data_IF_249070196359
#
_entry.id   IF_249070196359
#
_cell.length_a   1.000
_cell.length_b   1.000
_cell.length_c   1.000
_cell.angle_alpha   90.00
_cell.angle_beta   90.00
_cell.angle_gamma   90.00
#
_symmetry.space_group_name_H-M   'P 1'
#
loop_
_entity.id
_entity.type
_entity.pdbx_description
1 polymer ?
#
# COMPACT_ATOMS: atom_id res chain seq x y z
N UNK A 1 -16.83 -2.97 11.39
CA UNK A 1 -15.59 -3.84 10.26
C UNK A 1 -16.72 -3.78 9.08
N UNK A 2 -16.29 -2.89 8.10
CA UNK A 2 -17.27 -3.22 6.88
C UNK A 2 -16.09 -4.30 6.02
N UNK A 3 -16.58 -6.01 6.14
CA UNK A 3 -16.16 -6.76 5.65
C UNK A 3 -15.74 -6.76 3.98
N UNK A 4 -15.02 -6.31 2.88
CA UNK A 4 -15.28 -6.55 1.65
C UNK A 4 -15.03 -7.99 1.40
N UNK A 5 -14.36 -8.84 2.08
CA UNK A 5 -14.19 -10.30 1.75
C UNK A 5 -15.41 -11.28 1.54
N UNK A 6 -16.71 -10.59 1.99
CA UNK A 6 -18.01 -11.61 1.54
C UNK A 6 -18.59 -10.96 1.21
N UNK A 7 -18.46 -10.09 0.18
CA UNK A 7 -19.22 -9.69 -1.14
C UNK A 7 -18.97 -10.17 -2.37
N UNK A 8 -20.06 -9.81 -3.36
CA UNK A 8 -20.10 -10.58 -4.57
C UNK A 8 -19.03 -10.32 -5.38
N UNK A 9 -18.40 -9.37 -4.91
CA UNK A 9 -17.11 -8.90 -6.44
C UNK A 9 -15.85 -10.48 -5.36
N UNK A 10 -15.61 -10.77 -4.33
CA UNK A 10 -14.75 -12.12 -4.26
C UNK A 10 -15.96 -13.01 -4.34
N UNK A 11 -16.94 -13.31 -4.59
CA UNK A 11 -17.32 -14.71 -5.22
C UNK A 11 -17.36 -14.68 -6.86
N UNK A 12 -17.38 -13.34 -7.39
CA UNK A 12 -17.43 -13.24 -9.22
C UNK A 12 -15.64 -13.88 -9.39
N UNK A 13 -14.85 -13.36 -8.52
CA UNK A 13 -13.42 -13.74 -8.45
C UNK A 13 -12.97 -15.28 -7.90
N UNK A 14 -13.60 -15.76 -7.16
CA UNK A 14 -13.17 -17.56 -6.35
C UNK A 14 -14.16 -18.10 -7.17
N UNK A 15 -14.95 -18.10 -7.81
CA UNK A 15 -16.25 -19.10 -8.84
C UNK A 15 -15.32 -19.08 -10.00
N UNK A 16 -14.24 -18.49 -10.34
CA UNK A 16 -13.43 -18.42 -11.58
C UNK A 16 -12.04 -19.38 -11.57
N UNK A 17 -12.03 -19.61 -9.94
CA UNK A 17 -10.88 -20.28 -9.55
C UNK A 17 -10.44 -21.79 -10.44
N UNK A 18 -9.32 -22.02 -10.74
CA UNK A 18 -9.61 -23.65 -11.45
C UNK A 18 -8.59 -24.38 -9.97
N UNK A 19 -8.65 -25.24 -10.28
CA UNK A 19 -8.36 -26.56 -9.17
C UNK A 19 -7.07 -26.96 -8.44
N UNK A 20 -5.98 -25.96 -9.25
CA UNK A 20 -4.35 -25.89 -9.11
C UNK A 20 -4.25 -24.65 -8.30
N UNK A 21 -5.16 -23.91 -7.91
CA UNK A 21 -5.74 -22.59 -7.10
C UNK A 21 -5.30 -21.10 -7.59
N UNK A 22 -5.09 -21.30 -9.06
CA UNK A 22 -4.46 -19.97 -9.77
C UNK A 22 -6.17 -19.82 -10.54
N UNK A 23 -5.87 -18.42 -11.43
CA UNK A 23 -6.75 -18.17 -12.61
C UNK A 23 -6.24 -17.85 -13.61
N UNK A 24 -6.86 -18.67 -14.91
CA UNK A 24 -6.16 -18.04 -16.40
C UNK A 24 -4.55 -18.27 -16.43
N UNK A 25 -3.96 -17.92 -17.67
CA UNK A 25 -2.47 -17.52 -17.40
C UNK A 25 -2.24 -16.25 -16.10
N UNK A 26 -0.95 -16.43 -15.80
CA UNK A 26 -0.53 -15.07 -14.45
C UNK A 26 -0.52 -13.67 -15.08
N UNK A 27 0.02 -13.53 -16.24
CA UNK A 27 0.29 -12.14 -16.30
C UNK A 27 -1.47 -11.13 -16.91
N UNK A 28 -1.88 -10.02 -16.01
CA UNK A 28 -1.99 -9.23 -16.53
C UNK A 28 -2.69 -7.90 -15.62
N UNK A 29 -2.09 -6.36 -15.96
CA UNK A 29 -2.03 -5.72 -15.05
C UNK A 29 -3.40 -4.86 -15.65
N UNK A 30 -3.76 -4.67 -16.80
CA UNK A 30 -4.79 -4.12 -17.51
C UNK A 30 -6.46 -4.64 -16.73
N UNK A 31 -7.12 -3.98 -16.82
CA UNK A 31 -8.56 -3.95 -15.96
C UNK A 31 -9.44 -5.30 -16.54
N UNK A 32 -9.62 -6.33 -15.72
CA UNK A 32 -10.77 -7.38 -16.10
C UNK A 32 -11.57 -6.41 -17.26
N UNK A 33 -12.20 -7.35 -18.23
CA UNK A 33 -13.15 -7.02 -18.90
C UNK A 33 -14.36 -7.90 -19.13
N UNK A 34 -15.92 -7.43 -18.74
CA UNK A 34 -16.59 -7.94 -18.46
C UNK A 34 -16.73 -9.33 -19.61
N UNK A 35 -17.16 -10.54 -19.14
CA UNK A 35 -17.33 -11.66 -19.69
C UNK A 35 -15.79 -12.40 -20.07
N UNK A 36 -14.57 -12.03 -19.47
CA UNK A 36 -13.42 -12.65 -19.51
C UNK A 36 -12.97 -13.10 -18.51
N UNK A 37 -12.20 -14.33 -18.15
CA UNK A 37 -11.70 -14.81 -17.42
C UNK A 37 -10.72 -13.87 -16.77
N UNK A 38 -10.36 -13.85 -15.10
CA UNK A 38 -9.20 -13.55 -14.64
C UNK A 38 -7.99 -13.84 -14.86
N UNK A 39 -6.87 -13.53 -15.11
CA UNK A 39 -5.95 -13.88 -14.91
C UNK A 39 -5.31 -13.76 -13.53
N UNK A 40 -4.51 -14.46 -13.11
CA UNK A 40 -3.88 -14.95 -11.73
C UNK A 40 -3.12 -13.78 -10.67
N UNK A 41 -2.81 -12.35 -11.86
CA UNK A 41 -2.18 -11.35 -11.18
C UNK A 41 -3.53 -10.22 -10.95
N UNK A 42 -4.48 -10.51 -11.99
CA UNK A 42 -5.74 -9.48 -11.93
C UNK A 42 -6.53 -9.77 -10.63
N UNK A 43 -6.70 -11.48 -10.60
CA UNK A 43 -7.39 -12.00 -9.50
C UNK A 43 -6.31 -11.82 -8.04
N UNK A 44 -5.70 -11.95 -8.27
CA UNK A 44 -5.09 -11.33 -6.75
C UNK A 44 -5.07 -9.90 -6.29
N UNK A 45 -4.43 -9.18 -6.91
CA UNK A 45 -4.69 -7.71 -7.03
C UNK A 45 -6.15 -7.02 -6.21
N UNK A 46 -7.00 -7.74 -6.69
CA UNK A 46 -8.39 -7.21 -6.72
C UNK A 46 -8.71 -7.52 -5.17
N UNK A 47 -8.17 -8.94 -5.21
CA UNK A 47 -8.52 -9.60 -3.94
C UNK A 47 -7.48 -8.91 -2.89
N UNK A 48 -6.22 -8.45 -3.37
CA UNK A 48 -5.46 -7.57 -2.00
C UNK A 48 -6.63 -6.02 -1.56
N UNK A 49 -7.21 -5.42 -2.59
CA UNK A 49 -8.00 -4.25 -2.27
C UNK A 49 -9.16 -4.37 -1.93
N UNK A 50 -10.15 -5.97 -1.98
CA UNK A 50 -10.95 -6.17 -1.06
C UNK A 50 -10.68 -6.74 0.69
N UNK A 51 -9.05 -6.47 1.05
CA UNK A 51 -8.51 -7.37 1.97
C UNK A 51 -8.76 -7.78 2.09
N UNK A 52 -7.84 -9.79 1.22
CA UNK A 52 -7.19 -10.25 1.47
C UNK A 52 -5.51 -10.08 1.47
N UNK A 53 -4.93 -11.01 2.72
CA UNK A 53 -4.00 -11.32 3.00
C UNK A 53 -2.96 -12.03 2.88
N UNK A 54 -1.37 -12.42 2.91
CA UNK A 54 -0.88 -13.62 2.90
C UNK A 54 -1.35 -14.95 3.44
N UNK A 55 -2.26 -14.64 4.72
CA UNK A 55 -2.69 -15.47 5.51
C UNK A 55 -4.04 -16.32 5.37
N UNK A 56 -4.55 -15.77 4.26
CA UNK A 56 -5.63 -16.45 3.80
C UNK A 56 -5.29 -17.35 2.81
N UNK A 57 -6.22 -18.81 2.73
CA UNK A 57 -5.63 -19.96 2.15
C UNK A 57 -5.59 -19.46 0.54
N UNK A 58 -6.63 -18.86 -0.08
CA UNK A 58 -6.42 -18.69 -1.41
C UNK A 58 -5.50 -18.14 -1.79
N UNK A 59 -5.06 -16.87 -0.97
CA UNK A 59 -3.81 -16.20 -1.35
C UNK A 59 -2.37 -17.05 -0.98
N UNK A 60 -2.28 -17.61 -0.24
CA UNK A 60 -1.16 -18.66 0.61
C UNK A 60 -1.04 -19.89 -0.69
N UNK A 61 -1.66 -19.88 -1.39
CA UNK A 61 -1.67 -20.86 -2.44
C UNK A 61 -1.21 -20.42 -3.44
N UNK A 62 -1.85 -19.18 -3.40
CA UNK A 62 -0.69 -18.94 -5.04
C UNK A 62 0.88 -18.21 -4.86
N UNK A 63 1.01 -17.75 -3.81
CA UNK A 63 2.10 -17.21 -3.14
C UNK A 63 3.17 -18.26 -3.15
N UNK A 64 3.00 -19.69 -2.59
CA UNK A 64 3.56 -20.75 -2.66
C UNK A 64 4.20 -21.02 -3.96
N UNK A 65 3.16 -20.87 -5.11
CA UNK A 65 2.88 -21.44 -6.18
C UNK A 65 4.71 -19.74 -6.74
N UNK A 66 4.14 -19.42 -6.69
CA UNK A 66 5.16 -17.95 -6.87
C UNK A 66 6.54 -18.09 -6.19
N UNK A 67 6.59 -18.38 -5.42
CA UNK A 67 8.15 -19.15 -4.77
C UNK A 67 8.84 -20.42 -5.53
N UNK A 68 8.07 -20.91 -5.50
CA UNK A 68 8.14 -22.08 -6.47
C UNK A 68 8.46 -22.37 -7.68
N UNK A 69 8.25 -20.78 -8.19
CA UNK A 69 8.42 -20.54 -9.50
C UNK A 69 9.76 -19.90 -9.55
N UNK A 70 9.95 -19.16 -8.89
CA UNK A 70 11.24 -18.33 -8.55
C UNK A 70 12.43 -19.31 -8.58
N UNK A 71 12.28 -19.91 -7.72
CA UNK A 71 13.38 -21.01 -7.23
C UNK A 71 13.36 -22.10 -8.47
N UNK A 72 12.91 -22.35 -9.77
CA UNK A 72 13.24 -23.05 -10.51
C UNK A 72 12.35 -24.33 -10.53
N UNK A 73 11.40 -24.42 -8.87
CA UNK A 73 11.10 -25.85 -8.95
C UNK A 73 9.49 -25.81 -9.85
N UNK A 74 8.55 -25.11 -10.02
CA UNK A 74 7.43 -25.12 -11.04
C UNK A 74 7.50 -24.48 -12.05
N UNK A 75 6.92 -24.18 -13.48
CA UNK A 75 6.37 -23.21 -14.48
C UNK A 75 5.31 -22.71 -13.36
N UNK A 76 5.01 -21.28 -13.44
CA UNK A 76 3.51 -20.80 -13.65
C UNK A 76 2.46 -20.62 -14.18
N UNK A 77 2.82 -20.85 -15.31
CA UNK A 77 1.75 -21.38 -16.41
C UNK A 77 2.71 -21.91 -18.06
N UNK A 78 1.69 -22.46 -18.58
CA UNK A 78 2.19 -21.83 -20.19
C UNK A 78 2.84 -20.93 -21.21
N UNK A 79 2.85 -19.98 -20.72
CA UNK A 79 2.46 -18.77 -21.07
C UNK A 79 3.99 -18.16 -21.62
N UNK A 80 4.30 -17.34 -22.64
CA UNK A 80 5.43 -17.14 -22.39
C UNK A 80 5.69 -16.34 -23.99
N UNK A 81 6.14 -15.31 -23.42
CA UNK A 81 6.83 -14.11 -24.89
C UNK A 81 7.93 -14.17 -25.40
N UNK A 82 8.10 -14.31 -26.72
CA UNK A 82 8.68 -14.42 -27.83
C UNK A 82 10.14 -13.54 -27.58
N UNK A 83 9.32 -12.21 -27.28
CA UNK A 83 10.11 -10.92 -27.77
C UNK A 83 11.38 -10.47 -26.33
N UNK A 84 10.93 -11.03 -25.37
CA UNK A 84 11.68 -10.98 -23.64
C UNK A 84 12.25 -12.27 -23.18
N UNK A 85 13.29 -12.06 -22.16
CA UNK A 85 13.56 -13.00 -21.38
C UNK A 85 12.65 -13.25 -21.13
N UNK A 86 11.62 -13.71 -20.80
CA UNK A 86 10.42 -14.52 -20.37
C UNK A 86 10.77 -14.49 -18.91
N UNK A 87 11.51 -15.64 -18.72
CA UNK A 87 11.55 -16.40 -17.44
C UNK A 87 12.18 -15.87 -16.76
N UNK A 88 13.11 -14.15 -16.36
CA UNK A 88 13.34 -13.12 -16.24
C UNK A 88 12.42 -12.01 -16.08
N UNK A 89 11.86 -11.73 -16.82
CA UNK A 89 10.29 -10.59 -16.78
C UNK A 89 9.55 -11.65 -15.30
N UNK A 90 9.19 -12.83 -15.52
CA UNK A 90 8.23 -13.65 -14.84
C UNK A 90 8.94 -13.24 -13.18
N UNK A 91 10.38 -13.52 -13.46
CA UNK A 91 10.90 -13.81 -11.65
C UNK A 91 10.72 -12.10 -10.91
N UNK A 92 11.00 -11.06 -11.53
CA UNK A 92 10.51 -10.20 -11.43
C UNK A 92 8.91 -9.66 -11.09
N UNK A 93 8.11 -9.69 -11.52
CA UNK A 93 6.75 -9.60 -11.82
C UNK A 93 6.24 -10.87 -10.24
N UNK A 94 6.68 -12.09 -10.24
CA UNK A 94 6.36 -12.90 -9.25
C UNK A 94 7.05 -12.43 -7.65
N UNK A 95 8.10 -11.89 -7.92
CA UNK A 95 8.89 -11.37 -6.57
C UNK A 95 8.48 -10.18 -6.06
N UNK A 96 8.10 -9.15 -6.73
CA UNK A 96 7.22 -7.99 -6.46
C UNK A 96 5.86 -8.13 -5.86
N UNK A 97 5.21 -8.97 -6.72
CA UNK A 97 3.88 -9.69 -5.36
C UNK A 97 3.37 -10.26 -4.40
N UNK A 98 4.58 -11.40 -4.16
CA UNK A 98 5.49 -12.07 -3.09
C UNK A 98 5.78 -10.97 -2.18
N UNK A 99 6.29 -10.09 -2.53
CA UNK A 99 6.57 -8.92 -1.36
C UNK A 99 6.00 -7.78 -1.09
N UNK A 100 4.75 -7.77 -2.28
CA UNK A 100 3.43 -6.86 -1.25
C UNK A 100 2.68 -7.80 -0.72
N UNK A 101 2.30 -9.00 -0.66
CA UNK A 101 2.01 -9.76 0.31
C UNK A 101 2.91 -9.82 1.81
N UNK A 102 3.67 -10.60 1.40
CA UNK A 102 4.86 -11.07 2.53
C UNK A 102 5.92 -9.89 2.23
N UNK A 103 6.34 -9.13 2.61
CA UNK A 103 7.59 -7.99 2.60
C UNK A 103 8.37 -8.40 3.26
N UNK A 104 9.29 -9.63 3.55
CA UNK A 104 10.12 -10.46 4.72
C UNK A 104 10.58 -12.13 3.68
N UNK A 105 9.70 -12.13 2.95
CA UNK A 105 9.87 -13.45 2.30
C UNK A 105 10.94 -13.43 1.49
N UNK A 106 12.25 -14.66 1.99
CA UNK A 106 13.25 -14.47 1.83
C UNK A 106 13.70 -14.70 -0.11
N UNK A 107 12.56 -15.50 -0.51
CA UNK A 107 12.87 -15.99 -1.48
C UNK A 107 12.89 -14.69 -2.56
N UNK A 108 11.74 -14.02 -2.57
CA UNK A 108 11.25 -12.66 -2.87
C UNK A 108 12.69 -11.39 -2.86
N UNK A 109 12.92 -11.45 -2.14
CA UNK A 109 14.06 -10.25 -1.01
C UNK A 109 15.52 -11.17 -1.80
N UNK A 110 16.21 -12.22 -2.05
CA UNK A 110 16.87 -12.72 -3.13
C UNK A 110 17.02 -11.71 -4.34
N UNK A 111 16.02 -11.75 -4.80
CA UNK A 111 15.17 -11.16 -5.80
C UNK A 111 15.40 -9.67 -5.99
N UNK A 112 15.04 -9.22 -4.85
CA UNK A 112 15.07 -8.07 -4.28
C UNK A 112 16.58 -7.22 -4.47
N UNK A 113 17.46 -7.53 -3.51
CA UNK A 113 18.85 -7.60 -3.54
C UNK A 113 19.51 -7.61 -4.95
N UNK A 114 19.59 -8.18 -5.77
CA UNK A 114 20.09 -8.48 -7.03
C UNK A 114 19.52 -7.41 -7.95
N UNK A 115 18.03 -6.60 -7.83
CA UNK A 115 17.85 -5.14 -8.09
C UNK A 115 18.26 -4.47 -7.84
N UNK A 116 18.30 -4.09 -6.49
CA UNK A 116 18.76 -2.70 -5.56
C UNK A 116 20.38 -3.14 -6.00
N UNK A 117 21.14 -3.89 -6.64
CA UNK A 117 22.75 -3.65 -6.86
C UNK A 117 22.82 -2.60 -7.95
N UNK A 118 21.49 -3.21 -9.14
CA UNK A 118 21.66 -2.67 -10.59
C UNK A 118 21.57 -0.94 -9.78
N UNK A 119 19.91 -0.52 -9.12
CA UNK A 119 19.89 0.36 -8.87
C UNK A 119 21.00 1.47 -8.09
N UNK A 120 21.63 0.88 -7.09
CA UNK A 120 22.61 1.45 -6.14
C UNK A 120 23.67 2.32 -7.51
N UNK A 121 24.32 1.20 -8.19
CA UNK A 121 25.05 1.71 -9.20
C UNK A 121 24.48 2.69 -10.01
N UNK A 122 23.03 2.41 -10.72
CA UNK A 122 22.54 3.62 -11.81
C UNK A 122 22.40 4.92 -11.11
N UNK A 123 22.48 5.06 -9.98
CA UNK A 123 21.79 6.41 -9.40
C UNK A 123 22.91 6.40 -8.36
N UNK A 124 24.54 6.16 -8.32
CA UNK A 124 25.54 6.23 -7.78
C UNK A 124 26.09 7.80 -8.05
N UNK A 125 26.05 8.22 -9.18
CA UNK A 125 26.16 9.83 -9.42
C UNK A 125 25.07 10.57 -9.06
N UNK A 126 24.64 10.23 -8.42
CA UNK A 126 23.17 11.42 -7.82
C UNK A 126 22.19 11.33 -8.69
N UNK A 127 21.75 10.76 -9.66
CA UNK A 127 20.65 10.79 -10.85
C UNK A 127 20.72 9.25 -11.47
N UNK A 128 19.72 8.89 -11.94
CA UNK A 128 19.74 8.28 -12.69
C UNK A 128 20.55 8.26 -14.04
N UNK A 129 21.41 7.11 -14.01
CA UNK A 129 22.18 7.40 -15.60
C UNK A 129 21.73 5.84 -15.52
N UNK A 130 21.23 6.43 -17.25
CA UNK A 130 21.41 5.14 -18.17
C UNK A 130 22.19 4.19 -18.72
N UNK A 131 23.31 4.82 -19.04
CA UNK A 131 24.88 4.48 -19.16
C UNK A 131 25.69 3.26 -17.89
N UNK A 132 25.12 3.68 -16.56
CA UNK A 132 25.61 2.81 -15.32
C UNK A 132 24.77 2.32 -14.96
N UNK A 133 23.13 2.01 -15.13
CA UNK A 133 22.04 0.84 -15.42
C UNK A 133 22.49 0.01 -16.58
N UNK A 134 22.81 0.35 -17.93
CA UNK A 134 23.45 -0.87 -18.51
C UNK A 134 24.53 -1.30 -18.36
N UNK A 135 25.56 -0.63 -17.96
CA UNK A 135 26.51 -1.14 -17.15
C UNK A 135 26.48 -2.54 -15.96
N UNK A 136 25.48 -1.56 -15.20
CA UNK A 136 25.31 -2.77 -14.00
C UNK A 136 24.61 -3.52 -14.37
N UNK A 137 23.34 -3.92 -15.45
CA UNK A 137 23.13 -4.88 -15.87
C UNK A 137 23.25 -6.09 -16.62
N UNK A 138 24.60 -5.09 -17.40
CA UNK A 138 25.97 -6.16 -18.55
C UNK A 138 26.68 -6.71 -17.55
N UNK A 139 27.10 -6.52 -16.35
CA UNK A 139 27.72 -7.17 -15.24
C UNK A 139 27.16 -7.94 -14.56
N UNK A 140 26.03 -7.55 -14.24
CA UNK A 140 25.27 -9.02 -13.71
C UNK A 140 24.98 -10.11 -14.42
N UNK A 141 24.71 -9.89 -15.88
CA UNK A 141 24.06 -10.64 -16.64
C UNK A 141 24.95 -11.16 -17.86
N UNK A 142 25.95 -11.03 -17.88
CA UNK A 142 27.05 -11.22 -18.68
C UNK A 142 26.61 -10.64 -20.03
N UNK A 143 25.35 -10.00 -20.25
CA UNK A 143 24.81 -9.67 -21.40
C UNK A 143 24.37 -8.14 -21.61
N UNK A 144 24.12 -7.86 -22.69
CA UNK A 144 23.25 -6.23 -22.46
C UNK A 144 21.71 -6.28 -22.32
N UNK A 145 20.93 -6.05 -22.09
CA UNK A 145 19.95 -5.33 -21.89
C UNK A 145 18.98 -5.53 -23.70
N UNK A 146 17.64 -6.69 -24.16
CA UNK A 146 17.16 -6.41 -25.26
C UNK A 146 15.99 -6.26 -24.88
N UNK A 147 15.41 -5.64 -23.69
CA UNK A 147 14.53 -4.50 -23.47
C UNK A 147 14.39 -4.10 -22.74
N UNK A 148 13.84 -2.56 -22.47
CA UNK A 148 13.51 -1.80 -22.08
C UNK A 148 12.54 -2.17 -20.51
N UNK A 149 12.26 -3.40 -20.25
CA UNK A 149 12.10 -3.97 -18.74
C UNK A 149 13.34 -4.20 -18.12
N UNK A 150 14.46 -4.56 -18.93
CA UNK A 150 15.49 -4.75 -18.42
C UNK A 150 16.40 -3.81 -17.68
N UNK A 151 15.69 -2.57 -17.75
CA UNK A 151 16.78 -1.10 -17.38
C UNK A 151 15.40 -0.51 -17.19
N UNK A 152 15.92 0.97 -16.35
CA UNK A 152 14.72 1.86 -16.48
C UNK A 152 14.39 2.04 -15.19
N UNK A 153 13.78 0.72 -14.48
CA UNK A 153 13.10 0.80 -13.27
C UNK A 153 11.53 1.13 -13.30
N UNK A 154 11.25 1.72 -14.43
CA UNK A 154 10.25 3.02 -14.37
C UNK A 154 8.93 2.10 -14.29
N UNK A 155 8.80 0.67 -13.97
CA UNK A 155 7.19 -0.47 -13.90
C UNK A 155 6.65 -0.41 -12.22
N UNK A 156 5.67 -0.53 -12.28
CA UNK A 156 5.08 -1.13 -10.88
C UNK A 156 5.92 -2.20 -10.23
N UNK A 157 6.38 -2.77 -11.01
CA UNK A 157 7.55 -4.41 -10.53
C UNK A 157 8.45 -3.97 -9.89
N UNK A 158 9.11 -2.98 -10.11
CA UNK A 158 10.17 -2.45 -9.54
C UNK A 158 10.41 -1.25 -8.78
N UNK A 159 8.95 -0.89 -8.14
CA UNK A 159 8.99 -0.03 -7.30
C UNK A 159 8.35 -0.73 -6.21
N UNK A 160 7.46 -2.29 -6.67
CA UNK A 160 7.18 -2.98 -5.66
C UNK A 160 7.73 -3.98 -4.64
N UNK A 161 9.04 -3.98 -5.67
CA UNK A 161 9.70 -5.14 -5.21
C UNK A 161 11.05 -4.29 -4.61
N UNK A 162 11.47 -2.73 -4.20
CA UNK A 162 12.29 -2.54 -3.71
C UNK A 162 12.53 -1.67 -2.46
N UNK A 163 11.18 -1.46 -1.95
CA UNK A 163 10.90 -0.84 -0.31
C UNK A 163 12.18 -1.84 0.43
N UNK A 164 12.64 -1.22 1.25
CA UNK A 164 13.72 -1.36 2.36
C UNK A 164 15.07 -2.45 2.06
N UNK A 165 15.04 -2.52 0.66
CA UNK A 165 16.16 -2.96 0.31
C UNK A 165 17.41 -2.10 -0.48
N UNK A 166 17.09 -0.57 -0.82
CA UNK A 166 17.97 0.25 -1.02
C UNK A 166 18.60 1.16 0.14
N UNK A 167 19.73 1.77 -0.42
CA UNK A 167 20.11 2.82 0.78
C UNK A 167 19.60 4.06 0.78
N UNK A 168 19.81 4.54 2.42
CA UNK A 168 18.24 5.87 1.99
C UNK A 168 18.94 7.11 1.24
N UNK A 169 20.35 6.70 0.71
CA UNK A 169 20.60 7.77 -0.38
C UNK A 169 19.88 7.50 -1.64
N UNK A 170 20.30 6.40 -2.06
CA UNK A 170 19.82 5.59 -3.23
C UNK A 170 18.36 6.11 -3.21
N UNK A 171 17.50 5.52 -2.18
CA UNK A 171 16.01 5.31 -1.99
C UNK A 171 15.61 6.92 -2.23
N UNK A 172 16.18 7.57 -1.46
CA UNK A 172 15.51 9.17 -1.90
C UNK A 172 15.64 9.41 -3.70
N UNK A 173 16.87 9.37 -4.19
CA UNK A 173 17.17 9.60 -5.68
C UNK A 173 16.23 8.55 -6.66
N UNK A 174 15.72 7.37 -5.87
CA UNK A 174 14.73 6.58 -6.71
C UNK A 174 13.08 6.62 -6.43
N UNK A 175 12.87 7.79 -5.82
CA UNK A 175 11.69 8.46 -5.09
C UNK A 175 11.30 9.37 -6.52
N UNK A 176 12.50 10.55 -6.15
CA UNK A 176 12.84 11.43 -6.75
C UNK A 176 12.02 10.78 -8.68
N UNK A 177 13.34 9.87 -8.97
CA UNK A 177 13.09 9.47 -10.41
C UNK A 177 11.59 8.90 -10.57
N UNK A 178 11.00 8.55 -9.71
CA UNK A 178 9.33 8.19 -10.44
C UNK A 178 8.41 9.21 -10.16
N UNK A 179 8.83 9.91 -9.21
CA UNK A 179 7.84 11.72 -9.54
C UNK A 179 8.30 12.41 -10.30
N UNK A 180 9.10 12.34 -10.80
CA UNK A 180 9.82 13.31 -12.15
C UNK A 180 9.29 12.78 -13.71
N UNK A 181 8.75 11.11 -13.17
CA UNK A 181 9.42 10.29 -14.40
C UNK A 181 8.04 10.93 -15.61
N UNK A 182 8.65 11.11 -16.69
CA UNK A 182 7.04 12.09 -17.73
C UNK A 182 5.90 11.02 -17.97
N UNK A 183 6.84 9.37 -18.15
CA UNK A 183 5.60 8.22 -18.53
C UNK A 183 4.70 7.50 -17.14
N UNK A 184 5.14 8.10 -16.30
CA UNK A 184 4.77 7.66 -15.29
C UNK A 184 5.15 6.41 -14.55
N UNK A 185 4.47 5.67 -13.38
CA UNK A 185 4.38 4.31 -13.21
C UNK A 185 4.03 3.10 -14.48
N UNK A 186 4.95 2.75 -15.59
CA UNK A 186 3.94 1.94 -16.22
C UNK A 186 3.31 0.53 -15.56
N UNK A 187 2.12 0.32 -15.85
CA UNK A 187 0.86 -0.23 -15.82
C UNK A 187 0.05 0.24 -15.30
N UNK A 188 0.17 1.06 -14.13
CA UNK A 188 -0.62 1.47 -13.44
C UNK A 188 -1.24 2.95 -13.14
N UNK A 189 0.01 3.69 -14.04
CA UNK A 189 -0.36 5.61 -13.85
C UNK A 189 0.50 6.08 -15.15
N UNK A 190 -0.21 6.91 -16.16
CA UNK A 190 0.89 7.13 -17.31
C UNK A 190 1.10 8.73 -17.16
N UNK A 191 1.45 9.26 -16.43
CA UNK A 191 1.88 10.54 -16.08
C UNK A 191 2.86 11.09 -15.10
N UNK A 192 3.53 11.74 -14.96
CA UNK A 192 3.81 12.42 -13.84
C UNK A 192 3.72 12.39 -12.47
N UNK A 193 4.23 11.74 -11.21
CA UNK A 193 3.70 12.20 -10.34
C UNK A 193 3.77 12.73 -9.33
N UNK A 194 4.72 13.75 -9.22
CA UNK A 194 4.80 15.13 -9.34
C UNK A 194 3.33 16.09 -9.84
N UNK A 195 2.69 15.66 -10.84
CA UNK A 195 2.13 16.10 -11.13
C UNK A 195 0.38 15.86 -11.00
N UNK A 196 -0.38 16.39 -9.62
CA UNK A 196 -1.42 16.11 -8.94
C UNK A 196 -2.81 15.93 -10.30
N UNK A 197 -3.38 15.25 -10.22
CA UNK A 197 -4.85 15.18 -10.79
C UNK A 197 -5.62 16.29 -10.69
N UNK A 198 -6.23 17.06 -11.75
CA UNK A 198 -6.89 18.05 -11.99
C UNK A 198 -7.98 17.89 -11.66
N UNK A 199 -8.35 17.05 -12.31
CA UNK A 199 -10.19 16.62 -10.86
C UNK A 199 -9.88 15.08 -10.52
N UNK A 200 -10.08 15.48 -9.20
CA UNK A 200 -10.14 14.68 -7.61
C UNK A 200 -11.13 13.71 -8.28
N UNK A 201 -12.28 13.74 -8.37
CA UNK A 201 -13.62 13.04 -8.70
C UNK A 201 -13.48 12.41 -10.33
N UNK A 202 -12.35 11.56 -10.68
CA UNK A 202 -12.09 11.09 -11.95
C UNK A 202 -11.26 9.47 -11.33
N UNK A 203 -11.04 8.20 -12.70
CA UNK A 203 -10.43 7.30 -12.50
C UNK A 203 -9.25 7.26 -12.27
N UNK A 204 -8.82 8.91 -13.20
CA UNK A 204 -7.22 8.96 -13.22
C UNK A 204 -6.41 9.22 -11.75
N UNK A 205 -7.06 9.76 -10.84
CA UNK A 205 -7.01 10.32 -9.79
C UNK A 205 -6.76 9.01 -8.89
N UNK A 206 -7.83 7.88 -8.79
CA UNK A 206 -7.98 6.91 -8.45
C UNK A 206 -6.48 5.65 -8.52
N UNK A 207 -6.14 6.18 -9.75
CA UNK A 207 -4.85 5.28 -10.63
C UNK A 207 -3.48 6.21 -10.13
N UNK A 208 -3.55 7.88 -9.47
CA UNK A 208 -2.75 8.37 -9.13
C UNK A 208 -2.35 7.49 -7.92
N UNK A 209 -3.14 7.37 -7.27
CA UNK A 209 -3.04 7.19 -5.80
C UNK A 209 -3.04 5.54 -5.28
N UNK A 210 -2.87 4.86 -7.11
CA UNK A 210 -2.44 3.28 -7.05
C UNK A 210 -1.04 3.76 -6.71
N UNK A 211 -0.53 4.25 -7.50
CA UNK A 211 1.21 4.68 -7.78
C UNK A 211 1.42 5.20 -6.19
N UNK A 212 0.95 6.17 -5.95
CA UNK A 212 1.49 6.72 -4.51
C UNK A 212 1.39 5.69 -3.60
N UNK A 213 0.45 4.70 -3.75
CA UNK A 213 0.28 3.74 -2.39
C UNK A 213 1.79 2.51 -2.54
N UNK A 214 2.12 2.36 -3.91
CA UNK A 214 3.22 1.56 -4.08
C UNK A 214 4.83 2.51 -3.57
N UNK A 215 4.20 3.64 -3.76
CA UNK A 215 5.60 4.63 -3.15
C UNK A 215 5.89 4.92 -1.84
N UNK A 216 4.90 5.21 -1.15
CA UNK A 216 4.35 5.20 0.39
C UNK A 216 5.18 3.58 1.27
N UNK A 217 5.17 2.67 0.64
CA UNK A 217 6.19 2.07 1.15
C UNK A 217 7.43 2.17 1.67
N UNK A 218 8.37 3.19 1.19
CA UNK A 218 9.50 3.82 0.64
C UNK A 218 9.77 4.50 2.47
N UNK A 219 10.87 4.32 2.57
CA UNK A 219 11.21 5.57 4.36
C UNK A 219 11.17 6.74 3.90
N UNK A 220 11.84 7.33 3.08
CA UNK A 220 11.78 8.19 2.25
C UNK A 220 10.48 9.19 1.62
N UNK A 221 9.54 8.65 1.49
CA UNK A 221 8.61 8.43 0.86
C UNK A 221 7.26 9.89 1.31
N UNK A 222 7.44 9.69 2.85
CA UNK A 222 6.65 10.81 3.93
C UNK A 222 7.15 11.81 3.81
N UNK A 223 9.18 12.27 3.27
CA UNK A 223 9.49 13.32 2.97
C UNK A 223 8.88 14.11 1.58
N UNK A 224 8.81 13.35 0.79
CA UNK A 224 8.50 13.26 -0.58
C UNK A 224 6.97 13.58 -1.01
N UNK A 225 5.99 13.02 -0.37
CA UNK A 225 4.24 12.96 -0.59
C UNK A 225 3.68 13.88 -0.06
N UNK A 226 4.06 15.36 0.98
CA UNK A 226 3.81 15.77 1.30
C UNK A 226 2.52 16.67 0.62
N UNK A 227 3.00 16.99 -0.73
CA UNK A 227 1.81 17.74 -1.40
C UNK A 227 0.83 17.20 -1.72
N UNK A 228 0.77 15.60 -1.32
CA UNK A 228 -0.11 14.28 -2.24
C UNK A 228 -1.33 14.69 -0.88
N UNK A 229 -0.38 14.71 0.15
CA UNK A 229 -1.29 15.23 1.52
C UNK A 229 -2.53 15.86 1.35
N UNK A 230 -1.59 17.35 0.74
CA UNK A 230 -2.52 18.62 0.92
C UNK A 230 -3.56 18.19 0.02
N UNK A 231 -3.16 17.99 -1.35
CA UNK A 231 -4.12 17.67 -2.36
C UNK A 231 -4.90 16.92 -1.88
N UNK A 232 -5.27 16.10 -0.79
CA UNK A 232 -6.65 14.81 -0.96
C UNK A 232 -6.71 15.58 0.66
N UNK A 233 -6.44 16.35 1.77
CA UNK A 233 -7.37 17.32 2.48
C UNK A 233 -8.11 18.51 1.39
N UNK A 234 -7.54 18.40 0.76
CA UNK A 234 -8.19 20.10 -0.01
C UNK A 234 -9.34 19.37 -0.97
N UNK A 235 -9.43 17.89 -1.00
CA UNK A 235 -10.20 17.09 -2.07
C UNK A 235 -11.36 16.22 -0.73
N UNK A 236 -11.66 16.54 0.45
CA UNK A 236 -12.71 16.74 1.22
C UNK A 236 -14.03 17.02 0.82
N UNK A 237 -15.49 16.20 1.29
CA UNK A 237 -16.57 16.88 0.47
C UNK A 237 -16.83 17.61 2.33
N UNK A 238 -17.90 18.44 2.35
CA UNK A 238 -18.17 19.03 3.89
C UNK A 238 -18.39 18.18 5.21
N UNK A 239 -18.76 17.11 4.61
CA UNK A 239 -18.77 15.96 5.91
C UNK A 239 -17.10 15.63 6.17
N UNK A 240 -15.96 15.96 5.49
CA UNK A 240 -14.37 15.67 5.25
C UNK A 240 -14.38 14.27 4.67
N UNK A 241 -15.17 13.55 4.14
CA UNK A 241 -15.04 12.18 3.35
C UNK A 241 -14.78 12.87 1.93
N UNK A 242 -14.32 11.34 1.40
CA UNK A 242 -13.34 11.26 -0.48
C UNK A 242 -14.77 11.09 -0.90
N UNK A 243 -14.62 11.32 -2.50
CA UNK A 243 -15.25 10.93 -3.32
C UNK A 243 -14.94 10.36 -4.72
N UNK A 244 -14.09 9.40 -5.15
CA UNK A 244 -13.24 9.16 -6.26
C UNK A 244 -14.24 9.66 -7.80
N UNK A 245 -15.48 9.41 -7.36
CA UNK A 245 -17.14 9.73 -8.32
C UNK A 245 -16.88 8.32 -9.26
N UNK A 246 -17.93 8.26 -9.79
CA UNK A 246 -19.04 7.22 -10.59
C UNK A 246 -17.62 6.56 -11.47
N UNK A 247 -16.70 7.54 -12.41
CA UNK A 247 -15.52 7.02 -13.45
C UNK A 247 -14.78 6.48 -12.57
N UNK A 248 -14.55 6.12 -11.62
CA UNK A 248 -13.63 5.42 -10.52
C UNK A 248 -14.02 4.00 -10.45
N UNK A 249 -15.08 3.70 -10.86
CA UNK A 249 -15.50 1.91 -11.17
C UNK A 249 -14.40 1.23 -12.45
N UNK A 250 -13.68 0.98 -11.75
CA UNK A 250 -12.57 -0.21 -12.80
C UNK A 250 -12.32 -1.67 -12.42
N UNK A 251 -13.58 -1.71 -11.33
CA UNK A 251 -13.17 -3.70 -11.14
C UNK A 251 -11.75 -4.13 -10.57
N UNK A 252 -10.61 -2.72 -10.27
CA UNK A 252 -9.60 -3.30 -9.76
C UNK A 252 -9.71 -2.85 -8.44
N UNK A 253 -9.37 -1.10 -7.94
CA UNK A 253 -9.65 -0.43 -6.84
C UNK A 253 -10.60 -0.26 -6.81
N UNK A 254 -11.60 0.03 -7.23
CA UNK A 254 -13.27 0.52 -6.76
C UNK A 254 -14.09 -0.66 -7.57
N UNK A 255 -15.62 -1.11 -7.44
CA UNK A 255 -15.84 -0.71 -5.71
C UNK A 255 -15.31 -1.60 -5.09
N UNK A 256 -15.53 -1.38 -3.37
CA UNK A 256 -15.18 -2.35 -2.64
C UNK A 256 -16.67 -2.44 -2.18
N UNK A 257 -17.46 -2.50 -1.84
CA UNK A 257 -18.87 -2.33 -1.24
C UNK A 257 -19.40 -2.76 -2.65
N UNK A 258 -20.43 -3.72 -2.51
CA UNK A 258 -21.16 -4.55 -3.60
C UNK A 258 -22.46 -3.63 -3.93
N UNK A 259 -22.40 -2.54 -3.77
CA UNK A 259 -22.75 -1.20 -4.57
C UNK A 259 -21.87 -0.44 -4.37
N UNK A 260 -22.51 0.32 -5.97
CA UNK A 260 -21.67 1.80 -6.29
C UNK A 260 -22.40 2.96 -5.95
N UNK A 261 -23.55 3.09 -5.06
CA UNK A 261 -24.15 4.75 -5.50
C UNK A 261 -22.98 5.36 -4.79
N UNK A 262 -23.59 6.42 -4.44
CA UNK A 262 -22.71 7.85 -3.74
C UNK A 262 -22.74 7.36 -2.32
N UNK A 263 -23.15 6.73 -1.59
CA UNK A 263 -23.22 6.58 -0.50
C UNK A 263 -22.04 5.61 0.02
N UNK A 264 -21.96 4.30 -0.62
CA UNK A 264 -21.37 3.25 -0.94
C UNK A 264 -19.58 3.95 -1.43
N UNK A 265 -20.02 4.24 -2.61
CA UNK A 265 -18.46 4.91 -3.09
C UNK A 265 -17.96 5.93 -2.35
N UNK A 266 -18.41 6.63 -1.31
CA UNK A 266 -18.06 7.77 -0.57
C UNK A 266 -17.14 6.59 0.34
N UNK A 267 -17.72 6.15 1.00
CA UNK A 267 -17.65 4.40 2.62
C UNK A 267 -16.18 3.92 2.00
N UNK A 268 -16.05 3.62 0.73
CA UNK A 268 -14.99 2.78 -0.15
C UNK A 268 -13.89 3.70 -0.45
N UNK A 269 -14.31 5.10 -1.22
CA UNK A 269 -13.24 5.80 -1.30
C UNK A 269 -12.45 6.51 0.52
N UNK A 270 -13.40 6.77 1.14
CA UNK A 270 -12.33 7.23 2.04
C UNK A 270 -11.84 6.36 2.65
N UNK A 271 -12.18 5.34 2.56
CA UNK A 271 -11.43 3.55 3.24
C UNK A 271 -10.34 3.54 2.73
N UNK A 272 -9.98 3.81 1.54
CA UNK A 272 -8.67 3.51 0.69
C UNK A 272 -8.09 4.63 1.16
N UNK A 273 -8.35 5.84 1.27
CA UNK A 273 -7.39 6.78 1.25
C UNK A 273 -6.93 6.80 3.02
N UNK A 274 -7.80 6.25 3.99
CA UNK A 274 -7.44 6.12 5.27
C UNK A 274 -6.66 4.90 5.37
N UNK A 275 -6.59 4.21 4.43
CA UNK A 275 -5.51 3.09 4.20
C UNK A 275 -3.88 3.85 3.98
N UNK A 276 -4.08 4.54 3.10
CA UNK A 276 -3.19 4.90 2.17
C UNK A 276 -2.28 6.28 3.62
N UNK A 277 -3.14 6.73 4.51
CA UNK A 277 -2.75 7.77 5.71
C UNK A 277 -3.50 6.79 6.85
N UNK A 278 -2.44 5.67 7.28
CA UNK A 278 -2.39 5.47 8.05
C UNK A 278 -0.85 6.24 8.63
N UNK A 279 -1.40 7.39 9.03
CA UNK A 279 -0.30 8.44 9.33
C UNK A 279 -0.69 8.44 11.01
N UNK A 280 0.59 7.68 11.38
CA UNK A 280 1.11 7.51 13.07
C UNK A 280 0.30 8.66 13.56
N UNK A 281 -0.60 8.80 14.22
CA UNK A 281 -0.53 9.84 15.66
C UNK A 281 1.08 10.04 15.74
N UNK A 282 1.04 11.29 16.15
CA UNK A 282 1.99 12.29 16.61
C UNK A 282 2.94 11.39 17.81
N UNK A 283 2.52 10.12 18.16
CA UNK A 283 3.10 9.10 18.99
C UNK A 283 3.16 7.78 18.20
N UNK A 284 2.88 7.59 16.93
CA UNK A 284 3.45 6.31 16.17
C UNK A 284 2.51 4.99 16.20
N UNK A 285 0.85 5.57 16.87
CA UNK A 285 -0.29 4.71 16.73
C UNK A 285 -0.80 4.58 15.76
N UNK A 286 -1.13 3.71 14.96
CA UNK A 286 -2.12 3.58 13.34
C UNK A 286 -2.99 3.35 13.94
N UNK A 287 -4.01 4.77 13.00
CA UNK A 287 -5.36 4.58 13.53
C UNK A 287 -6.11 3.63 13.00
N UNK A 288 -5.68 3.33 12.02
CA UNK A 288 -6.46 2.39 10.85
C UNK A 288 -6.32 0.80 11.54
N UNK A 289 -5.60 0.63 12.79
CA UNK A 289 -5.65 -0.60 13.54
C UNK A 289 -6.66 -0.28 15.34
N UNK A 290 -6.89 1.03 15.44
CA UNK A 290 -7.68 1.42 16.47
C UNK A 290 -8.94 1.19 16.48
N UNK A 291 -9.62 0.60 17.44
CA UNK A 291 -10.78 -0.17 17.84
C UNK A 291 -11.35 1.34 17.93
N UNK A 292 -11.56 2.35 18.61
CA UNK A 292 -11.73 3.56 18.60
C UNK A 292 -12.05 4.39 17.31
N UNK A 293 -11.19 4.48 16.35
CA UNK A 293 -11.47 5.34 15.42
C UNK A 293 -12.26 4.40 14.15
N UNK A 294 -11.89 3.08 13.90
CA UNK A 294 -12.67 2.46 13.64
C UNK A 294 -14.00 2.25 13.72
N UNK A 295 -14.54 2.09 15.07
CA UNK A 295 -15.78 2.26 15.57
C UNK A 295 -16.78 3.73 14.81
N UNK A 296 -15.87 4.90 14.99
CA UNK A 296 -16.22 5.80 14.83
C UNK A 296 -16.22 5.87 13.11
N UNK A 297 -15.77 5.56 12.39
CA UNK A 297 -15.50 5.09 10.74
C UNK A 297 -16.40 4.03 9.85
N UNK A 298 -16.79 3.50 11.14
CA UNK A 298 -17.39 2.25 10.40
C UNK A 298 -19.01 2.59 11.31
N UNK A 299 -18.93 3.66 12.27
CA UNK A 299 -20.37 3.99 13.11
C UNK A 299 -20.74 2.47 13.39
N UNK A 300 -20.37 2.11 14.65
CA UNK A 300 -20.18 -0.05 15.09
C UNK A 300 -20.29 0.62 16.59
N UNK A 301 -21.26 0.85 16.93
CA UNK A 301 -21.59 0.52 18.72
C UNK A 301 -20.86 -0.72 19.40
N UNK A 302 -20.65 -1.84 18.60
CA UNK A 302 -19.82 -3.29 19.37
C UNK A 302 -18.63 -3.03 19.47
N UNK A 303 -17.99 -1.95 18.64
CA UNK A 303 -16.86 -1.78 18.41
C UNK A 303 -16.35 -0.67 19.66
N UNK A 304 -17.29 0.45 19.94
CA UNK A 304 -17.38 1.01 20.76
C UNK A 304 -17.27 0.64 21.94
N UNK A 305 -18.27 -0.58 22.06
CA UNK A 305 -18.00 -0.96 23.40
C UNK A 305 -17.39 -1.92 23.93
N UNK A 306 -16.01 -2.77 22.97
CA UNK A 306 -15.44 -3.30 22.66
C UNK A 306 -14.30 -2.54 23.39
N UNK A 307 -13.92 -1.61 23.26
CA UNK A 307 -13.23 -0.21 23.45
C UNK A 307 -13.48 0.33 24.87
N UNK A 308 -14.51 0.27 25.49
CA UNK A 308 -15.09 0.62 26.56
C UNK A 308 -14.35 -0.36 27.30
N UNK A 309 -14.77 -1.55 27.38
CA UNK A 309 -14.42 -2.46 28.02
C UNK A 309 -12.82 -2.51 28.06
N UNK A 310 -11.88 -2.76 27.15
CA UNK A 310 -10.54 -2.54 27.27
C UNK A 310 -10.17 -1.34 28.18
N UNK A 311 -10.64 -0.32 28.06
CA UNK A 311 -10.32 1.07 28.74
C UNK A 311 -10.52 0.45 30.31
N UNK A 312 -12.12 0.45 30.25
CA UNK A 312 -12.27 -0.33 32.06
C UNK A 312 -11.61 -1.05 32.53
N UNK A 313 -11.29 -2.16 31.75
CA UNK A 313 -10.71 -3.65 32.64
C UNK A 313 -9.06 -3.32 32.58
N UNK A 314 -8.86 -2.51 31.62
CA UNK A 314 -7.17 -2.38 31.85
C UNK A 314 -6.58 -1.29 32.13
N UNK A 315 -7.75 -0.22 32.34
CA UNK A 315 -7.38 0.97 33.27
C UNK A 315 -7.89 1.56 34.28
N UNK A 316 -9.24 0.95 34.28
CA UNK A 316 -9.87 1.26 35.64
C UNK A 316 -10.54 2.77 34.73
N UNK A 317 -11.23 2.52 33.91
CA UNK A 317 -11.65 3.70 33.33
C UNK A 317 -13.30 3.67 32.78
N UNK A 318 -14.01 4.03 33.71
CA UNK A 318 -15.19 3.62 33.06
C UNK A 318 -15.69 5.31 32.35
N UNK A 319 -15.55 5.18 30.92
CA UNK A 319 -15.83 6.10 30.06
C UNK A 319 -17.27 5.77 29.61
N UNK A 320 -18.12 6.79 29.10
CA UNK A 320 -19.38 6.79 28.78
C UNK A 320 -19.04 6.54 27.50
N UNK A 321 -20.23 5.57 26.77
CA UNK A 321 -20.25 4.93 25.43
C UNK A 321 -20.00 6.22 24.20
N UNK A 322 -20.46 6.93 24.35
CA UNK A 322 -20.92 8.27 23.49
C UNK A 322 -19.67 9.01 23.30
N UNK A 323 -18.23 8.45 24.03
CA UNK A 323 -17.24 9.48 24.17
C UNK A 323 -15.96 8.32 23.58
N UNK A 324 -16.43 7.14 22.84
CA UNK A 324 -15.85 6.66 22.09
C UNK A 324 -15.99 7.04 20.54
N UNK A 325 -15.68 7.99 20.73
CA UNK A 325 -15.40 9.00 19.04
C UNK A 325 -14.23 9.55 18.73
N UNK A 326 -13.48 9.30 17.26
CA UNK A 326 -12.54 9.73 16.98
C UNK A 326 -12.30 9.34 15.02
N UNK A 327 -11.98 10.87 14.91
CA UNK A 327 -11.79 10.96 13.06
C UNK A 327 -10.22 10.65 12.83
N UNK A 328 -9.62 10.17 13.95
CA UNK A 328 -8.01 10.09 14.05
C UNK A 328 -7.40 10.70 14.42
N UNK A 329 -6.09 10.91 14.97
CA UNK A 329 -5.34 11.43 16.28
C UNK A 329 -4.65 12.54 15.49
N UNK A 330 -4.89 12.87 14.33
CA UNK A 330 -4.46 14.46 13.95
C UNK A 330 -5.52 15.12 13.58
N UNK A 331 -6.83 15.10 13.46
CA UNK A 331 -7.94 15.83 13.66
C UNK A 331 -8.79 16.39 14.44
N UNK A 332 -9.63 17.20 14.07
CA UNK A 332 -10.19 18.04 15.44
C UNK A 332 -10.75 17.59 16.41
N UNK A 333 -11.38 16.17 16.11
CA UNK A 333 -12.10 15.65 17.17
C UNK A 333 -11.28 14.16 17.39
N UNK A 334 -10.90 13.94 18.58
CA UNK A 334 -10.23 13.15 18.73
C UNK A 334 -10.80 12.21 19.95
N UNK A 335 -10.64 10.90 20.19
CA UNK A 335 -11.06 10.56 21.28
C UNK A 335 -10.76 11.09 22.34
N UNK A 336 -12.07 11.20 23.90
CA UNK A 336 -11.31 12.02 24.95
C UNK A 336 -9.97 11.36 25.55
N UNK A 337 -9.46 10.41 25.60
CA UNK A 337 -8.07 10.45 26.27
C UNK A 337 -6.98 10.77 24.90
N UNK A 338 -7.30 11.25 24.14
CA UNK A 338 -6.03 11.82 23.43
C UNK A 338 -6.18 13.22 23.30
N UNK A 339 -7.24 13.62 23.75
CA UNK A 339 -7.27 15.15 23.40
C UNK A 339 -5.91 16.19 24.23
N UNK A 340 -5.69 15.70 25.22
CA UNK A 340 -4.05 16.05 25.81
C UNK A 340 -3.21 15.19 25.31
N UNK A 341 -2.77 14.35 24.38
CA UNK A 341 -1.81 13.72 23.99
C UNK A 341 -0.47 14.51 24.09
N UNK A 342 0.51 14.35 24.92
CA UNK A 342 1.67 15.22 25.46
C UNK A 342 2.68 15.27 23.90
N UNK A 343 2.37 14.39 23.18
CA UNK A 343 3.32 14.32 21.74
C UNK A 343 2.51 15.07 20.87
N UNK A 344 1.18 15.62 20.72
CA UNK A 344 0.58 15.99 19.70
C UNK A 344 1.25 17.55 20.62
N UNK A 345 1.33 18.02 21.59
CA UNK A 345 1.67 19.09 22.32
C UNK A 345 3.40 19.82 21.66
N UNK A 346 4.09 18.68 22.57
CA UNK A 346 5.35 18.86 22.09
C UNK A 346 5.83 18.81 20.29
N UNK A 347 5.28 17.84 19.70
CA UNK A 347 5.19 18.62 18.21
C UNK A 347 4.90 19.71 17.99
N UNK A 348 3.66 20.35 18.30
CA UNK A 348 2.90 21.78 18.27
C UNK A 348 4.21 23.06 18.51
N UNK A 349 4.63 22.86 19.64
CA UNK A 349 5.61 23.54 20.31
C UNK A 349 6.94 23.73 19.18
N UNK A 350 7.61 22.46 19.20
CA UNK A 350 8.89 22.13 18.11
C UNK A 350 7.96 23.18 16.77
N UNK A 351 6.96 23.09 16.51
CA UNK A 351 6.66 23.45 14.90
C UNK A 351 6.07 22.45 14.12
N UNK A 352 6.44 20.98 14.22
CA UNK A 352 6.97 19.84 13.74
C UNK A 352 5.29 19.38 13.48
N UNK A 353 5.00 18.42 12.62
CA UNK A 353 3.94 17.60 12.59
C UNK A 353 4.10 16.15 12.80
N UNK A 354 4.65 15.83 13.71
CA UNK A 354 5.15 14.37 14.18
C UNK A 354 6.70 14.51 14.79
N UNK A 355 6.37 13.31 15.92
CA UNK A 355 7.22 13.33 16.88
C UNK A 355 8.80 12.75 15.37
N UNK A 356 8.48 12.01 14.47
CA UNK A 356 9.94 11.39 13.81
C UNK A 356 10.64 12.64 13.11
N UNK A 357 9.78 13.85 12.86
CA UNK A 357 10.28 14.83 12.34
C UNK A 357 11.39 15.90 13.51
N UNK A 358 11.41 15.44 15.01
CA UNK A 358 11.90 16.04 15.65
C UNK A 358 13.47 15.54 15.48
N UNK A 359 14.86 16.74 15.44
CA UNK A 359 15.87 15.65 15.37
C UNK A 359 16.25 15.47 16.73
N UNK A 360 15.85 15.33 18.08
CA UNK A 360 15.76 14.22 19.16
C UNK A 360 15.32 13.03 18.90
N UNK A 361 14.62 12.39 17.90
CA UNK A 361 14.05 11.21 17.36
C UNK A 361 14.85 10.18 17.36
N UNK A 362 14.94 8.55 17.84
CA UNK A 362 13.62 9.29 18.48
C UNK A 362 13.79 9.28 20.54
N UNK A 363 13.52 9.89 20.83
CA UNK A 363 13.35 11.00 22.49
C UNK A 363 13.39 9.84 22.92
N UNK A 364 13.33 9.74 24.72
CA UNK A 364 13.21 8.93 25.64
C UNK A 364 11.94 8.58 25.84
N UNK A 365 10.80 10.11 25.73
CA UNK A 365 9.43 9.47 26.19
C UNK A 365 8.73 9.04 24.71
N UNK A 366 9.02 9.32 23.36
CA UNK A 366 8.76 8.42 22.60
C UNK A 366 8.59 6.98 22.25
N UNK A 367 10.24 6.56 22.94
CA UNK A 367 10.58 4.97 23.08
C UNK A 367 9.88 4.40 24.20
N UNK A 368 9.79 4.75 25.08
CA UNK A 368 9.30 4.41 26.48
C UNK A 368 7.77 4.38 25.66
N UNK A 369 7.03 5.30 25.73
CA UNK A 369 5.57 5.24 25.11
C UNK A 369 5.10 3.76 23.93
N UNK A 370 6.05 4.02 22.96
CA UNK A 370 5.46 3.11 22.26
C UNK A 370 5.90 1.84 22.01
N UNK A 371 6.83 1.36 22.95
CA UNK A 371 7.58 0.07 23.75
C UNK A 371 6.01 -0.23 24.21
N UNK A 372 5.14 0.31 25.07
CA UNK A 372 4.87 0.25 26.23
C UNK A 372 3.00 -0.12 25.40
N UNK A 373 3.02 0.75 24.57
CA UNK A 373 0.97 1.00 24.14
C UNK A 373 1.28 1.43 22.29
N UNK A 374 2.17 1.41 21.90
CA UNK A 374 2.03 1.46 20.62
C UNK A 374 2.10 0.63 19.66
N UNK A 375 0.58 0.07 18.93
CA UNK A 375 0.44 -1.23 18.39
C UNK A 375 0.40 -2.25 19.63
N UNK A 376 -0.14 -2.11 20.79
CA UNK A 376 -0.12 -2.93 21.75
C UNK A 376 -1.32 -2.88 22.57
N UNK A 377 -1.97 -1.80 22.32
CA UNK A 377 -3.65 -1.74 23.15
C UNK A 377 -4.65 -1.19 22.58
N UNK A 378 -5.91 -1.76 22.24
CA UNK A 378 -6.85 -0.99 21.76
C UNK A 378 -7.02 -1.44 20.62
N UNK A 379 -6.50 -2.05 20.02
CA UNK A 379 -6.29 -2.54 18.47
C UNK A 379 -6.84 -3.52 18.26
N UNK A 380 -7.49 -3.59 16.83
CA UNK A 380 -8.01 -4.98 16.12
C UNK A 380 -6.82 -5.97 16.51
N UNK A 381 -6.89 -7.11 17.65
CA UNK A 381 -5.90 -8.42 16.86
C UNK A 381 -6.17 -8.86 15.69
N UNK A 382 -5.05 -9.09 15.17
CA UNK A 382 -5.09 -9.92 13.34
C UNK A 382 -5.54 -11.25 14.07
N UNK A 383 -6.73 -11.94 13.46
CA UNK A 383 -7.27 -12.91 14.35
C UNK A 383 -5.96 -13.78 13.41
N UNK A 384 -5.36 -14.73 14.39
CA UNK A 384 -4.19 -15.95 13.72
C UNK A 384 -4.98 -16.44 12.58
#
# INVERSE_FOLDING_TARGET
>A
MQNYRNGKWVDQILSQRREDGLWGNFHALSRPVSGKSYTTEQAIRRLYYLGYTAEDEVIRIVLRRMEQCIKGELAIDDYSEKKHEWSFFEKLMLAAWLRIFEPQNKTALEVAYQWAEIVEKAFSGGSYSVADDIAAFTEWKGRKPKSGFETGFGMFYHAALLPKVLSPKTEDLFLDYYLSKPDGMYYIYDQPLNQLPEVFASRKSSCYIAAIEVLSRYDKAKDKLNFVMDWLNANRNESGLWDFGEKAKDGVYFPLSDRWDKTTRIIDSTYRISKLFAMPCYCGHDCSKCITYIATQTNDDDLRRQSQRFYKERFGLDIPLEKFNCDGGRSKKVYELCEDCPFSKCCMEHGIDACNKCPEYPCKEILDYQEKYVNKCNQQERKR
#
